data_IF_848915022826
#
_entry.id   IF_848915022826
#
_cell.length_a   1.000
_cell.length_b   1.000
_cell.length_c   1.000
_cell.angle_alpha   90.00
_cell.angle_beta   90.00
_cell.angle_gamma   90.00
#
_symmetry.space_group_name_H-M   'P 1'
#
loop_
_entity.id
_entity.type
_entity.pdbx_description
1 polymer ?
#
# COMPACT_ATOMS: atom_id res chain seq x y z
N UNK A 1 9.08 69.29 -64.58
CA UNK A 1 9.26 68.00 -64.56
C UNK A 1 9.24 67.54 -63.05
N UNK A 2 8.12 67.07 -62.82
CA UNK A 2 7.90 66.63 -61.63
C UNK A 2 7.78 65.47 -61.87
N UNK A 3 8.69 64.15 -61.40
CA UNK A 3 8.55 62.63 -61.46
C UNK A 3 7.98 62.51 -59.51
N UNK A 4 7.00 61.39 -60.09
CA UNK A 4 5.91 60.66 -58.94
C UNK A 4 6.37 59.32 -58.99
N UNK A 5 5.77 58.58 -57.93
CA UNK A 5 5.46 56.90 -57.40
C UNK A 5 6.44 56.31 -57.00
N UNK A 6 6.47 55.87 -55.87
CA UNK A 6 5.28 54.32 -55.08
C UNK A 6 5.82 54.24 -53.79
N UNK A 7 5.63 54.78 -53.02
CA UNK A 7 5.24 53.73 -51.62
C UNK A 7 4.51 52.55 -51.50
N UNK A 8 4.80 51.16 -50.52
CA UNK A 8 3.79 50.09 -51.31
C UNK A 8 2.67 50.29 -50.21
N UNK A 9 1.70 49.55 -49.68
CA UNK A 9 0.66 49.72 -49.17
C UNK A 9 1.01 49.29 -47.53
N UNK A 10 0.05 49.11 -46.31
CA UNK A 10 0.57 49.05 -45.13
C UNK A 10 -0.51 47.36 -45.31
N UNK A 11 0.07 46.38 -45.28
CA UNK A 11 -1.15 45.24 -44.26
C UNK A 11 -1.47 45.09 -43.56
N UNK A 12 -2.45 45.91 -43.20
CA UNK A 12 -3.07 46.35 -41.60
C UNK A 12 -3.71 44.58 -41.59
N UNK A 13 -3.82 43.91 -40.21
CA UNK A 13 -4.68 43.50 -39.76
C UNK A 13 -5.35 42.40 -40.29
N UNK A 14 -4.95 41.22 -40.59
CA UNK A 14 -5.88 40.06 -40.46
C UNK A 14 -5.26 38.73 -39.74
N UNK A 15 -4.06 38.68 -39.84
CA UNK A 15 -3.47 37.69 -38.69
C UNK A 15 -3.65 37.51 -37.60
N UNK A 16 -4.37 38.66 -36.84
CA UNK A 16 -4.27 38.31 -35.10
C UNK A 16 -5.91 38.08 -34.44
N UNK A 17 -7.05 37.82 -35.62
CA UNK A 17 -7.97 36.79 -35.31
C UNK A 17 -8.23 35.87 -35.21
N UNK A 18 -7.39 35.39 -36.26
CA UNK A 18 -7.49 33.98 -36.36
C UNK A 18 -6.80 33.00 -35.33
N UNK A 19 -5.56 33.35 -35.12
CA UNK A 19 -5.13 32.69 -33.79
C UNK A 19 -5.60 32.52 -32.35
N UNK A 20 -6.88 33.77 -32.10
CA UNK A 20 -7.78 33.57 -31.18
C UNK A 20 -9.03 32.91 -31.22
N UNK A 21 -9.34 32.28 -32.36
CA UNK A 21 -10.39 31.31 -32.83
C UNK A 21 -9.96 29.97 -32.48
N UNK A 22 -8.99 29.43 -33.00
CA UNK A 22 -7.88 28.13 -32.98
C UNK A 22 -8.05 27.52 -31.38
N UNK A 23 -8.25 28.46 -30.18
CA UNK A 23 -7.69 28.32 -28.90
C UNK A 23 -9.10 28.11 -28.31
N UNK A 24 -10.13 28.65 -28.76
CA UNK A 24 -11.62 28.05 -28.10
C UNK A 24 -12.12 26.87 -28.98
N UNK A 25 -11.63 26.14 -29.71
CA UNK A 25 -12.08 24.41 -30.01
C UNK A 25 -11.61 23.89 -28.50
N UNK A 26 -12.89 23.51 -28.22
CA UNK A 26 -13.40 23.20 -26.37
C UNK A 26 -12.72 22.44 -26.21
N UNK A 27 -13.16 22.43 -24.54
CA UNK A 27 -12.25 21.52 -23.44
C UNK A 27 -12.67 19.96 -23.99
N UNK A 28 -14.39 19.68 -24.75
CA UNK A 28 -14.44 18.73 -25.11
C UNK A 28 -13.60 17.93 -25.91
N UNK A 29 -13.20 18.58 -26.69
CA UNK A 29 -12.14 18.00 -27.89
C UNK A 29 -10.45 17.18 -27.09
N UNK A 30 -10.20 17.76 -25.84
CA UNK A 30 -9.12 17.34 -24.96
C UNK A 30 -9.79 16.16 -24.56
N UNK A 31 -11.13 15.83 -24.16
CA UNK A 31 -11.07 14.19 -23.78
C UNK A 31 -11.50 13.58 -24.67
N UNK A 32 -11.43 13.76 -25.86
CA UNK A 32 -11.41 12.39 -27.03
C UNK A 32 -11.33 11.47 -26.41
N UNK A 33 -11.95 10.43 -26.76
CA UNK A 33 -11.49 8.88 -26.27
C UNK A 33 -11.04 8.73 -25.10
N UNK A 34 -11.45 9.25 -24.02
CA UNK A 34 -11.57 9.47 -22.64
C UNK A 34 -12.20 8.22 -22.43
N UNK A 35 -11.90 6.79 -21.54
CA UNK A 35 -12.29 5.67 -21.14
C UNK A 35 -13.40 6.33 -20.20
N UNK A 36 -14.81 5.39 -19.93
CA UNK A 36 -15.58 5.48 -19.02
C UNK A 36 -15.12 4.58 -17.61
N UNK A 37 -15.52 5.78 -16.66
CA UNK A 37 -14.40 5.60 -15.16
C UNK A 37 -16.08 5.50 -14.66
N UNK A 38 -15.81 5.31 -13.11
CA UNK A 38 -16.79 5.19 -12.32
C UNK A 38 -15.97 5.26 -11.28
N UNK A 39 -15.09 5.07 -10.90
CA UNK A 39 -14.43 5.05 -9.12
C UNK A 39 -13.28 6.44 -9.27
N UNK A 40 -13.15 6.96 -10.73
CA UNK A 40 -12.49 8.33 -11.12
C UNK A 40 -13.46 8.78 -11.65
N UNK A 41 -13.16 10.53 -11.33
CA UNK A 41 -13.77 11.34 -12.70
C UNK A 41 -12.73 12.32 -13.45
N UNK A 42 -12.69 12.63 -14.29
CA UNK A 42 -11.85 13.54 -15.02
C UNK A 42 -12.63 14.90 -15.37
N UNK A 43 -11.96 15.99 -14.98
CA UNK A 43 -12.19 17.24 -15.09
C UNK A 43 -11.40 18.24 -16.21
N UNK A 44 -12.15 19.21 -16.54
CA UNK A 44 -11.32 20.06 -17.47
C UNK A 44 -11.34 21.11 -16.67
N UNK A 45 -9.73 21.22 -16.14
CA UNK A 45 -8.93 22.66 -15.64
C UNK A 45 -9.11 23.56 -16.55
N UNK A 46 -8.87 23.29 -17.37
CA UNK A 46 -8.72 24.70 -18.24
C UNK A 46 -7.06 24.66 -18.66
N UNK A 47 -6.12 25.63 -19.06
CA UNK A 47 -5.19 25.80 -19.74
C UNK A 47 -4.73 24.79 -20.03
N UNK A 48 -4.96 23.60 -20.84
CA UNK A 48 -4.68 22.11 -20.91
C UNK A 48 -4.65 21.31 -19.63
N UNK A 49 -5.07 21.43 -18.40
CA UNK A 49 -5.20 20.79 -17.29
C UNK A 49 -6.20 20.10 -17.01
N UNK A 50 -6.00 18.89 -16.64
CA UNK A 50 -6.99 17.64 -16.35
C UNK A 50 -6.73 17.31 -14.77
N UNK A 51 -8.04 17.51 -13.98
CA UNK A 51 -7.84 16.86 -12.63
C UNK A 51 -8.58 15.15 -13.36
N UNK A 52 -7.66 13.99 -12.63
CA UNK A 52 -8.28 12.90 -12.55
C UNK A 52 -8.35 12.81 -10.83
N UNK A 53 -9.73 12.86 -10.44
CA UNK A 53 -10.93 12.81 -9.30
C UNK A 53 -11.19 11.40 -8.78
N UNK A 54 -10.02 10.63 -7.73
CA UNK A 54 -10.25 10.23 -7.24
C UNK A 54 -11.49 9.58 -6.54
N UNK A 55 -12.66 9.05 -6.90
CA UNK A 55 -14.19 9.49 -5.82
C UNK A 55 -14.84 8.14 -5.94
N UNK A 56 -14.77 7.15 -5.19
CA UNK A 56 -15.07 6.07 -5.24
C UNK A 56 -16.43 6.24 -4.58
N UNK A 57 -17.78 5.61 -5.62
CA UNK A 57 -19.21 5.95 -5.20
C UNK A 57 -19.91 5.00 -4.21
N UNK A 58 -20.30 5.61 -3.54
CA UNK A 58 -20.79 4.95 -2.30
C UNK A 58 -20.12 4.38 -1.22
N UNK A 59 -18.98 4.75 -1.32
CA UNK A 59 -17.96 5.10 -0.02
C UNK A 59 -17.50 6.36 0.50
N UNK A 60 -17.51 5.87 2.10
CA UNK A 60 -16.37 7.40 2.46
C UNK A 60 -15.31 7.77 2.30
N UNK A 61 -14.62 6.60 1.96
CA UNK A 61 -12.77 6.72 1.33
C UNK A 61 -12.85 6.09 0.39
N UNK A 62 -11.66 6.64 -0.28
CA UNK A 62 -11.37 5.85 -1.52
C UNK A 62 -10.36 4.57 -1.35
N UNK A 63 -10.55 4.08 -2.07
CA UNK A 63 -10.26 2.75 -2.02
C UNK A 63 -9.44 1.73 -3.07
N UNK A 64 -8.33 1.39 -3.37
CA UNK A 64 -7.96 0.62 -4.83
C UNK A 64 -8.89 -0.50 -4.86
N UNK A 65 -10.12 -0.60 -5.10
CA UNK A 65 -10.80 -1.70 -5.44
C UNK A 65 -10.39 -2.26 -6.95
N UNK A 66 -10.40 -3.40 -6.98
CA UNK A 66 -10.36 -4.13 -9.07
C UNK A 66 -10.85 -3.27 -9.72
N UNK A 67 -11.64 -2.80 -9.72
CA UNK A 67 -12.24 -1.61 -11.00
C UNK A 67 -11.66 -0.48 -10.79
N UNK A 68 -11.33 0.39 -9.14
CA UNK A 68 -10.50 1.51 -9.60
C UNK A 68 -8.77 1.13 -9.96
N UNK A 69 -8.01 0.10 -9.80
CA UNK A 69 -7.20 -0.48 -10.10
C UNK A 69 -7.20 -0.29 -12.19
N UNK A 70 -8.40 -0.99 -12.73
CA UNK A 70 -8.22 -0.91 -13.69
C UNK A 70 -8.72 0.44 -14.45
N UNK A 71 -9.41 1.17 -13.86
CA UNK A 71 -9.91 2.52 -14.35
C UNK A 71 -8.69 3.43 -14.29
N UNK A 72 -7.81 2.99 -13.18
CA UNK A 72 -6.52 4.15 -13.39
C UNK A 72 -5.59 3.53 -14.43
N UNK A 73 -5.57 2.38 -14.84
CA UNK A 73 -4.50 1.58 -16.01
C UNK A 73 -5.15 2.16 -17.41
N UNK A 74 -6.37 2.16 -17.30
CA UNK A 74 -7.39 2.80 -19.12
C UNK A 74 -6.91 4.07 -18.82
N UNK A 75 -6.86 4.90 -17.88
CA UNK A 75 -6.86 6.45 -17.32
C UNK A 75 -5.31 6.85 -18.27
N UNK A 76 -4.38 6.15 -17.79
CA UNK A 76 -2.86 5.87 -17.70
C UNK A 76 -2.81 5.94 -19.26
N UNK A 77 -3.20 4.98 -19.43
CA UNK A 77 -2.91 4.46 -21.43
C UNK A 77 -3.45 5.48 -22.19
N UNK A 78 -4.76 6.11 -21.83
CA UNK A 78 -5.51 7.32 -22.78
C UNK A 78 -4.40 8.73 -22.38
N UNK A 79 -3.93 9.04 -21.29
CA UNK A 79 -2.86 10.55 -21.11
C UNK A 79 -1.76 10.02 -21.69
N UNK A 80 -0.99 9.03 -22.05
CA UNK A 80 0.37 8.95 -22.86
C UNK A 80 -0.21 9.42 -24.28
N UNK A 81 -1.41 9.27 -24.57
CA UNK A 81 -1.84 9.84 -25.65
C UNK A 81 -2.78 11.55 -25.82
N UNK A 82 -2.55 12.04 -24.98
CA UNK A 82 -3.78 12.88 -24.95
C UNK A 82 -3.06 13.95 -24.74
N UNK A 83 -3.79 15.24 -25.40
CA UNK A 83 -3.29 16.24 -25.93
C UNK A 83 -4.06 17.29 -24.34
N UNK A 84 -2.93 16.59 -23.61
CA UNK A 84 -3.32 17.40 -21.92
C UNK A 84 -1.64 18.41 -21.82
N UNK A 85 -1.83 19.12 -20.95
CA UNK A 85 -0.19 20.03 -20.39
C UNK A 85 0.03 18.79 -19.33
N UNK A 86 -1.12 18.82 -18.38
CA UNK A 86 -0.47 17.68 -17.20
C UNK A 86 -1.72 17.59 -16.53
N UNK A 87 -1.29 16.47 -15.66
CA UNK A 87 -2.59 16.32 -14.92
C UNK A 87 -2.70 16.45 -13.04
N UNK A 88 -3.38 16.98 -12.47
CA UNK A 88 -3.76 16.80 -11.11
C UNK A 88 -4.59 15.57 -10.87
N UNK A 89 -4.01 14.87 -10.04
CA UNK A 89 -4.50 13.97 -8.89
C UNK A 89 -5.50 14.33 -7.74
N UNK A 90 -6.40 14.18 -7.54
CA UNK A 90 -7.07 14.93 -6.44
C UNK A 90 -8.16 13.93 -6.04
N UNK A 91 -8.50 14.02 -4.91
CA UNK A 91 -9.40 13.36 -4.45
C UNK A 91 -10.81 13.79 -4.27
N UNK A 92 -11.91 13.33 -4.68
CA UNK A 92 -13.59 13.77 -4.65
C UNK A 92 -13.83 14.03 -2.65
N UNK A 93 -13.38 12.86 -1.73
CA UNK A 93 -13.28 13.10 -0.84
C UNK A 93 -13.08 14.16 0.30
N UNK A 94 -14.00 13.86 1.03
CA UNK A 94 -13.43 15.77 2.11
C UNK A 94 -12.34 15.21 2.77
N UNK A 95 -12.08 13.80 3.57
CA UNK A 95 -10.86 13.35 4.73
C UNK A 95 -10.24 12.29 4.05
N UNK A 96 -9.91 12.22 3.26
CA UNK A 96 -9.10 10.81 2.47
C UNK A 96 -8.72 11.41 1.13
N UNK A 97 -6.87 11.08 0.65
CA UNK A 97 -6.88 10.91 -0.12
C UNK A 97 -6.84 9.64 -1.04
N UNK A 98 -6.58 8.89 -0.60
CA UNK A 98 -7.25 7.51 -0.36
C UNK A 98 -6.35 6.54 0.56
N UNK A 99 -7.15 5.93 0.98
CA UNK A 99 -6.76 4.66 2.07
C UNK A 99 -6.16 3.77 2.04
N UNK A 100 -5.98 2.98 0.73
CA UNK A 100 -4.79 1.98 0.22
C UNK A 100 -5.65 0.82 -0.28
N UNK A 101 -5.65 -0.25 -0.39
CA UNK A 101 -6.04 -1.52 -1.07
C UNK A 101 -7.32 -1.84 -0.37
N UNK A 102 -8.25 -2.38 -1.34
CA UNK A 102 -10.14 -2.71 -0.31
C UNK A 102 -9.16 -3.80 -0.07
N UNK A 103 -8.87 -4.13 1.45
CA UNK A 103 -9.34 -5.54 2.08
C UNK A 103 -9.96 -6.54 1.99
N UNK A 104 -11.35 -6.24 1.86
CA UNK A 104 -12.30 -7.25 1.63
C UNK A 104 -11.92 -7.88 0.23
N UNK A 105 -11.79 -7.49 -1.28
CA UNK A 105 -11.73 -7.20 -2.38
C UNK A 105 -10.26 -8.44 -2.62
N UNK A 106 -9.33 -7.68 -1.66
CA UNK A 106 -8.05 -8.85 -1.18
C UNK A 106 -8.25 -10.29 -0.81
N UNK A 107 -9.05 -10.10 0.03
CA UNK A 107 -9.48 -11.54 0.79
C UNK A 107 -11.04 -12.56 -0.28
N UNK A 108 -10.99 -11.73 -1.15
CA UNK A 108 -11.35 -12.58 -2.32
C UNK A 108 -10.33 -13.20 -3.67
N UNK A 109 -9.77 -12.03 -3.77
CA UNK A 109 -8.79 -12.53 -4.56
C UNK A 109 -7.39 -13.48 -4.40
N UNK A 110 -7.37 -13.41 -3.23
CA UNK A 110 -6.63 -14.62 -1.98
C UNK A 110 -7.40 -15.98 -2.28
N UNK A 111 -8.40 -16.16 -2.15
CA UNK A 111 -9.18 -17.48 -2.51
C UNK A 111 -9.63 -17.91 -3.86
N UNK A 112 -9.51 -16.64 -4.58
CA UNK A 112 -9.49 -17.52 -5.85
C UNK A 112 -7.74 -17.66 -6.32
N UNK A 113 -7.07 -17.47 -5.71
CA UNK A 113 -5.68 -18.09 -5.66
C UNK A 113 -5.39 -19.04 -5.47
N UNK A 114 -5.34 -19.01 -3.63
CA UNK A 114 -5.70 -20.50 -3.26
C UNK A 114 -6.77 -21.84 -3.91
N UNK A 115 -7.92 -21.51 -4.81
CA UNK A 115 -8.41 -22.36 -5.51
C UNK A 115 -7.94 -23.23 -6.58
N UNK A 116 -6.82 -22.17 -7.21
CA UNK A 116 -6.05 -22.46 -8.05
C UNK A 116 -5.09 -23.53 -7.88
N UNK A 117 -4.59 -24.46 -8.94
CA UNK A 117 -3.71 -25.53 -8.68
C UNK A 117 -2.36 -24.89 -8.39
N UNK A 118 -1.52 -25.86 -7.18
CA UNK A 118 -0.11 -25.15 -6.81
C UNK A 118 0.71 -24.49 -7.43
N UNK A 119 1.04 -24.82 -8.93
CA UNK A 119 1.68 -24.23 -9.98
C UNK A 119 1.03 -23.59 -10.62
N UNK A 120 0.22 -23.13 -10.47
CA UNK A 120 -0.60 -21.61 -11.05
C UNK A 120 -0.33 -20.36 -10.43
N UNK A 121 -0.29 -21.10 -9.24
CA UNK A 121 -0.99 -19.65 -8.14
C UNK A 121 -0.26 -18.80 -8.25
N UNK A 122 1.38 -18.78 -8.23
CA UNK A 122 2.14 -18.02 -8.15
C UNK A 122 1.86 -16.68 -9.42
N UNK A 123 1.47 -17.24 -10.69
CA UNK A 123 1.53 -16.59 -12.25
C UNK A 123 0.09 -15.56 -11.81
N UNK A 124 -0.63 -16.28 -11.48
CA UNK A 124 -2.14 -15.56 -10.84
C UNK A 124 -1.98 -14.17 -9.98
N UNK A 125 -1.15 -15.09 -8.83
CA UNK A 125 -0.91 -13.95 -7.70
C UNK A 125 -0.45 -12.82 -8.68
N UNK A 126 0.66 -12.94 -9.13
CA UNK A 126 1.19 -12.07 -9.88
C UNK A 126 0.74 -11.15 -10.86
N UNK A 127 0.09 -11.79 -11.75
CA UNK A 127 -0.34 -10.54 -12.97
C UNK A 127 -1.76 -9.85 -12.27
N UNK A 128 -1.92 -10.78 -11.29
CA UNK A 128 -3.47 -10.24 -10.75
C UNK A 128 -3.22 -8.67 -9.69
N UNK A 129 -1.92 -8.87 -9.00
CA UNK A 129 -1.37 -7.93 -8.11
C UNK A 129 -0.52 -6.95 -8.94
N UNK A 130 0.05 -7.34 -9.81
CA UNK A 130 1.25 -6.31 -10.62
C UNK A 130 0.35 -5.12 -11.28
N UNK A 131 -1.15 -5.20 -11.71
CA UNK A 131 -1.58 -4.28 -11.90
C UNK A 131 -1.93 -2.76 -11.40
N UNK A 132 -1.69 -2.46 -10.49
CA UNK A 132 -1.62 -1.01 -9.54
C UNK A 132 -0.01 -0.79 -10.02
N UNK A 133 0.98 -1.52 -9.59
CA UNK A 133 2.07 -1.00 -10.04
C UNK A 133 2.19 -0.55 -11.31
N UNK A 134 1.98 -1.72 -12.45
CA UNK A 134 1.86 -1.00 -13.43
C UNK A 134 1.30 0.06 -14.23
N UNK A 135 -0.20 0.25 -13.52
CA UNK A 135 -1.29 1.43 -13.84
C UNK A 135 -0.40 2.47 -13.14
N UNK A 136 0.57 2.47 -12.31
CA UNK A 136 0.86 4.05 -11.52
C UNK A 136 1.95 3.94 -12.52
N UNK A 137 2.75 3.04 -12.92
CA UNK A 137 4.21 2.90 -13.73
C UNK A 137 3.81 3.95 -15.10
N UNK A 138 3.07 3.57 -15.57
CA UNK A 138 2.09 4.02 -17.07
C UNK A 138 1.92 5.28 -16.85
N UNK A 139 1.12 5.79 -15.60
CA UNK A 139 0.54 7.37 -15.34
C UNK A 139 1.85 7.99 -15.32
N UNK A 140 3.18 7.81 -14.23
CA UNK A 140 4.45 8.03 -14.30
C UNK A 140 5.10 8.25 -15.97
N UNK A 141 4.91 7.88 -16.28
CA UNK A 141 5.95 7.60 -17.86
C UNK A 141 4.67 7.97 -18.92
N UNK A 142 3.58 8.34 -18.92
CA UNK A 142 2.80 9.07 -19.64
C UNK A 142 3.55 9.98 -20.62
N UNK A 143 4.48 11.10 -20.46
CA UNK A 143 5.00 11.70 -21.54
C UNK A 143 4.48 13.12 -20.43
N UNK A 144 3.46 13.05 -20.04
CA UNK A 144 2.85 14.36 -19.31
C UNK A 144 3.48 14.43 -17.53
N UNK A 145 3.30 15.78 -17.15
CA UNK A 145 3.66 16.17 -16.13
C UNK A 145 2.27 16.18 -15.26
N UNK A 146 2.30 14.74 -14.25
CA UNK A 146 1.97 14.46 -13.17
C UNK A 146 1.82 15.06 -11.90
N UNK A 147 1.04 15.77 -11.09
CA UNK A 147 0.67 16.46 -9.44
C UNK A 147 0.00 15.89 -9.04
N UNK A 148 0.32 15.53 -7.04
CA UNK A 148 -0.69 15.23 -6.45
C UNK A 148 -0.90 16.40 -5.38
N UNK A 149 -2.58 16.47 -5.67
CA UNK A 149 -3.23 17.50 -4.51
C UNK A 149 -3.81 16.51 -3.50
N UNK A 150 -2.97 16.65 -2.49
CA UNK A 150 -2.88 15.41 -1.38
C UNK A 150 -3.64 16.45 0.00
N UNK A 151 -5.11 16.66 0.04
CA UNK A 151 -6.00 17.52 0.83
C UNK A 151 -6.30 16.02 1.89
N UNK A 152 -5.95 14.64 2.38
CA UNK A 152 -6.53 13.95 2.89
C UNK A 152 -5.65 12.63 3.19
N UNK A 153 -5.53 12.05 4.25
CA UNK A 153 -4.88 10.70 4.49
C UNK A 153 -4.51 10.06 2.96
N UNK A 154 -3.09 9.70 2.58
CA UNK A 154 -2.51 8.71 1.51
C UNK A 154 -1.64 8.16 2.36
N UNK A 155 -2.35 6.69 2.32
CA UNK A 155 -1.89 5.46 3.15
C UNK A 155 -1.83 4.09 2.08
N UNK A 156 -0.75 3.35 2.19
CA UNK A 156 -0.74 2.18 1.51
C UNK A 156 -0.92 2.90 0.20
N UNK A 157 -1.56 1.98 -0.42
CA UNK A 157 -1.90 2.23 -2.12
C UNK A 157 -2.23 3.62 -2.68
N UNK A 158 -2.65 4.66 -1.42
CA UNK A 158 -2.79 6.13 -2.01
C UNK A 158 -1.47 6.61 -2.17
N UNK A 159 -0.46 6.38 -0.84
CA UNK A 159 0.66 6.99 -0.75
C UNK A 159 1.39 6.41 -2.13
N UNK A 160 1.24 5.47 -2.23
CA UNK A 160 2.34 4.72 -3.25
C UNK A 160 1.63 5.34 -5.05
N UNK A 161 0.19 5.74 -5.20
CA UNK A 161 -0.13 6.42 -6.15
C UNK A 161 0.11 8.44 -6.11
N UNK A 162 0.73 8.48 -4.60
CA UNK A 162 0.56 9.71 -4.94
C UNK A 162 2.47 9.97 -4.91
N UNK A 163 3.50 8.92 -4.82
CA UNK A 163 4.58 8.63 -4.81
C UNK A 163 5.02 8.37 -6.55
N UNK A 164 4.02 8.12 -7.42
CA UNK A 164 3.38 8.14 -8.33
C UNK A 164 3.59 8.99 -9.64
N UNK A 165 3.51 10.58 -8.79
CA UNK A 165 3.45 11.99 -9.50
C UNK A 165 4.62 11.82 -9.17
N UNK A 166 5.08 13.34 -10.05
CA UNK A 166 6.39 14.46 -10.01
C UNK A 166 6.48 14.99 -9.07
N UNK A 167 5.19 15.50 -8.52
CA UNK A 167 4.99 16.47 -8.05
C UNK A 167 3.66 16.32 -6.45
N UNK A 168 4.19 16.20 -5.44
CA UNK A 168 3.60 16.12 -3.89
C UNK A 168 3.21 17.14 -3.33
N UNK A 169 1.70 18.00 -3.87
CA UNK A 169 1.56 18.98 -2.32
C UNK A 169 0.70 18.60 -1.34
N UNK A 170 1.47 18.75 -0.31
CA UNK A 170 0.50 18.34 0.85
C UNK A 170 -0.40 19.89 1.58
N UNK A 171 -1.51 19.17 2.50
CA UNK A 171 -1.84 20.41 2.81
C UNK A 171 -1.55 20.26 4.39
N UNK A 172 -1.07 21.75 5.25
CA UNK A 172 -0.61 21.76 6.40
C UNK A 172 -1.64 21.56 7.25
N UNK A 173 -2.31 19.85 7.93
CA UNK A 173 -3.34 19.55 8.24
C UNK A 173 -3.03 18.55 9.67
N UNK A 174 -2.90 18.72 10.79
CA UNK A 174 -2.62 17.83 11.65
C UNK A 174 -2.79 16.46 11.55
N UNK A 175 -4.42 16.75 10.79
CA UNK A 175 -5.10 15.08 10.84
C UNK A 175 -4.91 14.17 9.68
N UNK A 176 -3.89 14.90 8.97
CA UNK A 176 -3.23 14.17 7.64
C UNK A 176 -2.09 13.76 7.63
N UNK A 177 -1.90 12.38 6.98
CA UNK A 177 -0.88 11.72 7.12
C UNK A 177 -0.05 10.99 6.08
N UNK A 178 0.72 10.59 5.54
CA UNK A 178 1.25 9.60 4.42
C UNK A 178 1.89 8.93 5.33
N UNK A 179 1.66 7.52 4.43
CA UNK A 179 2.94 5.96 4.96
C UNK A 179 2.57 5.15 4.59
N UNK A 180 3.16 3.70 4.21
CA UNK A 180 2.81 2.83 4.27
C UNK A 180 2.45 1.42 4.80
N UNK A 181 1.54 1.71 5.88
CA UNK A 181 1.43 0.68 6.54
C UNK A 181 0.89 -0.69 6.05
N UNK A 182 1.14 -1.61 5.15
CA UNK A 182 0.61 -3.03 4.97
C UNK A 182 1.61 -3.89 5.73
N UNK A 183 3.14 -3.38 6.14
CA UNK A 183 3.61 -4.33 7.29
C UNK A 183 2.78 -4.76 8.61
N UNK A 184 1.75 -4.05 9.05
CA UNK A 184 1.19 -4.16 10.01
C UNK A 184 -0.23 -5.15 9.98
N UNK A 185 -0.21 -5.37 8.66
CA UNK A 185 -1.46 -6.52 8.74
C UNK A 185 -0.84 -7.35 7.63
N UNK A 186 0.61 -7.53 7.79
CA UNK A 186 1.41 -8.89 7.21
C UNK A 186 1.37 -8.80 5.64
N UNK A 187 1.53 -7.86 4.81
CA UNK A 187 2.05 -7.06 3.89
C UNK A 187 2.98 -6.42 3.42
N UNK A 188 3.24 -6.13 2.16
CA UNK A 188 4.02 -5.07 1.66
C UNK A 188 3.67 -4.21 0.90
N UNK A 189 4.22 -2.83 0.56
CA UNK A 189 3.72 -2.01 -0.48
C UNK A 189 4.25 -2.50 -1.52
N UNK A 190 3.38 -3.13 -2.19
CA UNK A 190 3.42 -3.62 -4.05
C UNK A 190 3.35 -3.18 -5.17
N UNK A 191 2.76 -1.79 -4.79
CA UNK A 191 2.49 -1.23 -6.18
C UNK A 191 3.56 0.21 -5.99
N UNK A 192 4.76 -0.38 -6.13
CA UNK A 192 6.18 0.56 -6.06
C UNK A 192 6.30 0.79 -4.84
N UNK A 193 5.51 0.67 -3.95
CA UNK A 193 6.21 1.72 -2.94
C UNK A 193 7.55 1.30 -2.06
N UNK A 194 7.97 0.14 -2.00
CA UNK A 194 8.92 -0.74 -1.68
C UNK A 194 10.12 -0.22 -2.62
N UNK A 195 10.18 0.29 -4.06
CA UNK A 195 10.85 0.91 -5.06
C UNK A 195 11.21 2.78 -5.15
N UNK A 196 10.02 3.30 -4.90
CA UNK A 196 9.94 4.91 -5.00
C UNK A 196 10.29 5.07 -3.59
N UNK A 197 9.74 4.69 -2.76
CA UNK A 197 10.00 5.54 -1.21
C UNK A 197 11.68 5.83 -1.53
N UNK A 198 12.04 4.23 -0.92
CA UNK A 198 13.51 4.36 -1.13
C UNK A 198 14.49 5.59 -2.07
N UNK A 199 14.24 5.46 -3.05
CA UNK A 199 14.51 6.37 -4.14
C UNK A 199 14.52 7.55 -3.82
N UNK A 200 13.64 8.28 -3.23
CA UNK A 200 12.96 9.48 -3.17
C UNK A 200 13.75 9.48 -1.73
N UNK A 201 13.61 9.47 -0.42
CA UNK A 201 14.06 9.73 0.66
C UNK A 201 15.35 9.18 1.21
N UNK A 202 15.87 8.05 0.23
CA UNK A 202 16.74 7.16 0.88
C UNK A 202 16.27 5.78 1.57
N UNK A 203 16.79 5.28 1.36
CA UNK A 203 16.65 3.51 1.64
C UNK A 203 16.54 3.61 3.44
N UNK A 204 17.75 4.26 4.29
CA UNK A 204 17.64 4.26 5.63
C UNK A 204 16.54 4.98 6.11
N UNK A 205 16.02 6.35 5.87
CA UNK A 205 14.27 6.62 6.48
C UNK A 205 13.27 6.34 5.48
N UNK A 206 13.67 5.58 4.45
CA UNK A 206 12.08 4.44 4.37
C UNK A 206 11.95 3.66 5.30
N UNK A 207 12.88 2.90 5.92
CA UNK A 207 12.81 1.59 6.95
C UNK A 207 12.03 1.78 7.92
N UNK A 208 11.63 3.11 8.52
CA UNK A 208 10.62 2.96 9.27
C UNK A 208 9.46 2.92 8.69
N UNK A 209 9.14 4.00 7.35
CA UNK A 209 7.57 4.03 6.94
C UNK A 209 7.31 2.58 6.72
N UNK A 210 8.05 1.50 6.15
CA UNK A 210 8.04 0.32 5.30
C UNK A 210 7.39 -0.92 6.56
N UNK A 211 8.59 -0.55 7.27
CA UNK A 211 8.89 -1.49 8.59
C UNK A 211 8.00 -1.63 9.21
N UNK A 212 7.35 -0.60 10.23
CA UNK A 212 7.01 -0.03 10.92
C UNK A 212 5.12 0.67 11.12
N UNK A 213 4.91 1.09 10.15
CA UNK A 213 4.13 1.46 9.52
C UNK A 213 4.34 3.05 10.02
N UNK A 214 5.38 3.56 10.04
CA UNK A 214 5.37 5.06 10.36
C UNK A 214 5.04 6.01 9.40
N UNK A 215 3.53 6.91 9.65
CA UNK A 215 3.02 7.80 9.14
C UNK A 215 3.91 9.31 9.51
N UNK A 216 4.21 9.93 8.08
CA UNK A 216 4.47 11.42 8.24
C UNK A 216 3.37 12.34 8.15
N UNK A 217 2.98 13.04 9.00
CA UNK A 217 2.46 14.71 9.03
C UNK A 217 2.82 15.34 8.00
N UNK A 218 2.01 16.64 8.36
CA UNK A 218 2.75 17.40 7.04
C UNK A 218 4.33 18.07 7.28
N UNK A 219 4.92 18.74 8.17
CA UNK A 219 6.41 19.24 8.12
C UNK A 219 7.37 18.18 8.54
N UNK A 220 7.10 16.83 8.74
CA UNK A 220 7.83 16.04 9.21
C UNK A 220 7.75 14.92 7.52
N UNK A 221 6.56 15.20 6.69
CA UNK A 221 6.44 14.67 5.15
C UNK A 221 7.38 15.49 4.30
N UNK A 222 7.65 17.00 4.32
CA UNK A 222 8.20 17.71 4.12
C UNK A 222 10.12 17.95 3.84
N UNK A 223 10.06 17.46 5.70
CA UNK A 223 11.37 17.64 5.89
C UNK A 223 12.41 16.18 5.73
N UNK A 224 11.49 15.03 5.16
CA UNK A 224 12.11 13.97 4.91
C UNK A 224 12.04 13.97 3.01
N UNK A 225 11.53 14.79 2.41
CA UNK A 225 11.09 15.32 1.31
C UNK A 225 10.72 14.06 0.18
N UNK A 226 9.89 13.81 1.03
CA UNK A 226 8.26 12.38 0.87
C UNK A 226 7.33 13.41 0.00
N UNK A 227 7.22 14.78 0.54
CA UNK A 227 6.30 15.83 -0.19
C UNK A 227 7.01 16.68 -0.58
N UNK A 228 7.26 17.63 -1.79
CA UNK A 228 7.98 18.52 -2.46
C UNK A 228 7.10 19.56 -2.02
N UNK A 229 6.00 20.53 -1.11
CA UNK A 229 5.30 21.51 -1.10
C UNK A 229 4.54 21.39 -0.12
N UNK A 230 4.51 21.86 1.10
CA UNK A 230 3.44 22.37 2.05
C UNK A 230 2.38 23.84 1.87
N UNK A 231 1.14 23.42 2.11
CA UNK A 231 0.05 24.93 1.79
C UNK A 231 -0.64 24.46 2.71
N UNK A 232 -1.43 25.61 2.71
CA UNK A 232 -2.64 25.67 3.91
C UNK A 232 -3.76 25.04 2.87
N UNK A 233 -4.73 24.45 4.15
CA UNK A 233 -6.08 23.60 3.39
C UNK A 233 -6.74 24.53 2.47
N UNK A 234 -7.41 23.65 1.36
CA UNK A 234 -8.08 24.25 0.52
C UNK A 234 -7.13 24.98 -0.74
N UNK A 235 -5.26 24.83 -0.75
CA UNK A 235 -4.65 25.49 -1.82
C UNK A 235 -3.64 24.52 -2.38
N UNK A 236 -4.11 23.24 -1.96
CA UNK A 236 -3.27 22.10 -2.81
C UNK A 236 -3.59 22.09 -4.17
N UNK A 237 -5.02 21.90 -5.09
CA UNK A 237 -5.37 22.43 -6.13
C UNK A 237 -4.39 23.40 -7.40
N UNK A 238 -4.79 24.61 -6.44
CA UNK A 238 -4.01 25.58 -7.16
C UNK A 238 -2.40 25.94 -7.43
N UNK A 239 -1.72 25.04 -6.11
CA UNK A 239 -0.16 24.96 -5.82
C UNK A 239 0.42 24.10 -7.21
N UNK A 240 -0.67 22.70 -6.93
CA UNK A 240 -0.05 21.87 -8.37
C UNK A 240 -0.41 22.02 -9.52
N UNK A 241 -1.51 22.46 -9.95
CA UNK A 241 -1.63 23.59 -11.36
C UNK A 241 -0.22 24.70 -11.62
N UNK A 242 -0.23 25.08 -10.56
CA UNK A 242 1.04 26.39 -10.80
C UNK A 242 2.13 25.50 -11.00
N UNK A 243 2.93 24.28 -10.23
CA UNK A 243 3.80 23.46 -10.58
C UNK A 243 3.41 23.05 -11.89
N UNK A 244 2.30 21.97 -12.63
CA UNK A 244 2.76 21.58 -13.44
C UNK A 244 2.72 22.55 -15.08
N UNK A 245 2.09 23.78 -15.19
CA UNK A 245 2.38 24.53 -15.91
C UNK A 245 4.16 25.25 -16.06
N UNK A 246 4.70 25.48 -14.69
CA UNK A 246 5.37 25.67 -14.56
C UNK A 246 7.06 24.40 -15.23
N UNK A 247 6.42 23.02 -15.18
CA UNK A 247 7.30 22.09 -15.07
C UNK A 247 6.63 21.24 -16.39
N UNK A 248 6.37 21.88 -17.66
CA UNK A 248 6.08 20.82 -18.72
C UNK A 248 6.98 19.55 -19.44
N UNK A 249 8.10 19.41 -18.49
CA UNK A 249 8.92 18.36 -19.09
C UNK A 249 9.46 17.48 -17.71
N UNK A 250 8.54 17.42 -17.01
CA UNK A 250 8.95 16.85 -15.44
C UNK A 250 8.74 15.53 -15.86
N UNK A 251 10.31 14.47 -15.46
CA UNK A 251 10.37 13.21 -14.99
C UNK A 251 10.56 13.20 -13.81
N UNK A 252 10.59 11.33 -13.12
CA UNK A 252 10.68 11.47 -12.42
C UNK A 252 12.73 11.03 -12.26
N UNK A 253 13.29 10.95 -11.16
CA UNK A 253 14.51 11.11 -10.80
C UNK A 253 15.25 9.92 -11.45
N UNK A 254 14.72 8.71 -11.54
CA UNK A 254 15.14 7.38 -12.06
C UNK A 254 15.07 7.23 -13.15
N UNK A 255 14.05 8.09 -13.69
CA UNK A 255 14.03 7.57 -15.20
C UNK A 255 14.88 9.28 -15.75
N UNK A 256 15.97 9.12 -15.26
CA UNK A 256 16.73 10.69 -16.16
C UNK A 256 17.85 9.74 -16.66
N UNK A 257 18.27 9.93 -17.61
CA UNK A 257 19.71 9.79 -18.33
C UNK A 257 20.62 8.99 -17.70
N UNK A 258 20.78 10.62 -17.03
CA UNK A 258 22.43 10.50 -15.60
C UNK A 258 22.15 9.31 -14.50
N UNK A 259 21.13 9.35 -13.91
CA UNK A 259 20.33 8.34 -13.03
C UNK A 259 21.03 6.89 -13.05
N UNK A 260 21.75 6.09 -11.68
CA UNK A 260 22.90 5.08 -11.76
C UNK A 260 22.04 4.48 -10.46
N UNK A 261 21.42 3.10 -10.65
CA UNK A 261 21.02 2.53 -9.53
C UNK A 261 22.62 2.68 -8.49
N UNK A 262 21.60 2.25 -7.27
CA UNK A 262 22.55 1.85 -6.14
C UNK A 262 23.79 0.66 -6.28
N UNK A 263 24.74 0.22 -5.83
CA UNK A 263 25.50 -0.98 -5.55
C UNK A 263 25.25 -1.97 -4.67
N UNK A 264 24.50 -2.92 -5.26
CA UNK A 264 24.47 -4.22 -3.86
C UNK A 264 25.64 -4.05 -2.68
N UNK A 265 26.07 -3.26 -2.48
CA UNK A 265 27.44 -3.32 -1.47
C UNK A 265 26.48 -2.16 -0.53
N UNK A 266 25.88 -1.46 -0.93
CA UNK A 266 25.73 0.59 -0.46
C UNK A 266 24.32 -0.27 0.31
N UNK A 267 23.41 -1.01 -0.70
CA UNK A 267 21.94 -1.26 -0.57
C UNK A 267 22.01 -2.66 1.02
N UNK A 268 23.33 -3.35 0.47
CA UNK A 268 23.53 -3.88 2.02
C UNK A 268 23.77 -3.66 3.13
N UNK A 269 24.54 -2.58 3.22
CA UNK A 269 24.88 -1.77 4.47
C UNK A 269 23.98 -1.09 5.23
N UNK A 270 22.42 -1.04 4.29
CA UNK A 270 21.50 -0.55 5.01
C UNK A 270 20.58 -1.72 5.50
N UNK A 271 20.51 -2.54 4.62
CA UNK A 271 19.57 -3.88 4.99
C UNK A 271 19.51 -4.85 5.78
N UNK A 272 21.48 -4.92 5.86
CA UNK A 272 22.04 -6.52 7.15
C UNK A 272 21.48 -6.09 8.31
N UNK A 273 22.08 -4.84 9.16
CA UNK A 273 21.73 -4.49 10.60
C UNK A 273 20.18 -4.24 10.38
N UNK A 274 18.98 -3.90 9.47
CA UNK A 274 17.50 -3.77 9.52
C UNK A 274 16.93 -5.35 9.85
N UNK A 275 17.61 -6.40 8.99
CA UNK A 275 17.18 -7.49 8.83
C UNK A 275 17.61 -8.27 10.00
N UNK A 276 19.17 -8.25 10.83
CA UNK A 276 19.25 -8.19 11.98
C UNK A 276 18.28 -8.13 13.26
N UNK A 277 17.78 -6.93 13.33
CA UNK A 277 16.90 -6.06 14.03
C UNK A 277 15.47 -6.84 14.01
N UNK A 278 14.98 -6.96 12.82
CA UNK A 278 13.57 -7.61 12.57
C UNK A 278 13.37 -8.93 12.86
N UNK A 279 14.90 -9.76 13.08
CA UNK A 279 14.84 -11.03 13.05
C UNK A 279 14.90 -11.28 14.91
N UNK A 280 15.51 -10.07 15.06
CA UNK A 280 15.92 -10.18 16.98
C UNK A 280 14.56 -9.88 17.74
N UNK A 281 14.13 -9.22 17.22
CA UNK A 281 12.41 -8.27 17.75
C UNK A 281 11.03 -9.68 17.20
N UNK A 282 11.24 -10.14 16.33
CA UNK A 282 10.24 -10.69 15.30
C UNK A 282 10.54 -12.62 15.76
N UNK A 283 11.69 -12.93 15.84
CA UNK A 283 12.24 -14.35 15.45
C UNK A 283 12.21 -14.84 13.91
N UNK A 284 11.29 -13.96 13.33
CA UNK A 284 10.88 -14.87 11.61
C UNK A 284 9.85 -15.09 11.71
N UNK A 285 8.72 -14.59 12.92
CA UNK A 285 7.66 -15.56 12.70
C UNK A 285 6.78 -14.61 11.80
N UNK A 286 7.03 -13.30 11.31
CA UNK A 286 6.52 -12.30 10.66
C UNK A 286 7.24 -11.85 9.53
N UNK A 287 6.93 -12.60 8.07
CA UNK A 287 7.68 -12.64 7.09
C UNK A 287 7.56 -11.64 6.07
N UNK A 288 6.62 -10.82 6.29
CA UNK A 288 6.18 -9.40 5.40
C UNK A 288 7.35 -8.48 5.71
N UNK A 289 8.11 -8.04 6.87
CA UNK A 289 9.35 -7.34 7.39
C UNK A 289 10.63 -7.71 6.87
N UNK A 290 10.51 -8.87 6.22
CA UNK A 290 11.63 -9.76 5.75
C UNK A 290 11.58 -9.46 4.25
N UNK A 291 10.14 -9.95 3.84
CA UNK A 291 9.99 -9.70 2.04
C UNK A 291 10.23 -7.95 1.60
N UNK A 292 9.67 -6.96 2.85
CA UNK A 292 10.24 -5.77 2.12
C UNK A 292 11.82 -5.22 2.34
N UNK A 293 12.24 -5.64 2.96
CA UNK A 293 13.77 -6.11 3.01
C UNK A 293 14.29 -6.37 1.70
N UNK A 294 13.60 -7.66 1.48
CA UNK A 294 14.02 -8.43 0.17
C UNK A 294 14.24 -7.46 -1.35
N UNK A 295 12.46 -7.03 -1.13
CA UNK A 295 12.11 -5.52 -1.93
C UNK A 295 13.17 -5.16 -2.50
N UNK A 296 13.62 -4.38 -1.23
CA UNK A 296 14.79 -3.18 -0.87
C UNK A 296 16.00 -3.37 -1.60
N UNK A 297 16.57 -4.74 -1.24
CA UNK A 297 17.92 -5.61 -1.25
C UNK A 297 17.75 -5.85 -2.62
N UNK A 298 16.97 -6.06 -3.80
CA UNK A 298 16.70 -6.71 -5.22
C UNK A 298 16.71 -5.75 -5.82
N UNK A 299 15.75 -5.03 -4.99
CA UNK A 299 15.39 -3.79 -6.02
C UNK A 299 15.98 -2.65 -6.41
N UNK A 300 16.60 -2.14 -5.46
CA UNK A 300 17.28 -0.68 -5.53
C UNK A 300 18.77 -0.88 -6.36
N UNK A 301 19.28 -2.07 -6.57
CA UNK A 301 20.20 -2.05 -7.21
C UNK A 301 19.59 -2.68 -9.22
N UNK A 302 18.51 -2.08 -9.48
CA UNK A 302 18.06 -2.24 -10.77
C UNK A 302 17.49 -0.91 -11.44
N UNK A 303 17.57 -0.96 -12.63
CA UNK A 303 16.28 -0.24 -13.03
C UNK A 303 14.82 -0.33 -12.62
N UNK A 304 14.37 0.85 -12.82
CA UNK A 304 13.21 0.64 -12.19
C UNK A 304 12.43 -0.39 -12.90
N UNK A 305 12.11 -0.65 -13.84
CA UNK A 305 10.98 -1.55 -14.25
C UNK A 305 11.45 -3.39 -14.22
N UNK A 306 12.77 -3.41 -13.70
CA UNK A 306 13.47 -4.59 -13.02
C UNK A 306 13.04 -4.59 -11.55
N UNK A 307 12.95 -3.44 -11.16
CA UNK A 307 13.03 -3.24 -9.39
C UNK A 307 11.57 -3.50 -9.10
N UNK A 308 10.25 -3.16 -9.93
CA UNK A 308 8.85 -3.30 -9.87
C UNK A 308 8.48 -4.78 -10.22
N UNK A 309 9.07 -5.74 -10.79
CA UNK A 309 8.93 -6.70 -10.96
C UNK A 309 9.61 -7.58 -9.80
N UNK A 310 10.18 -7.55 -9.05
CA UNK A 310 11.25 -8.41 -8.50
C UNK A 310 10.48 -7.80 -7.41
N UNK A 311 9.76 -6.73 -6.98
CA UNK A 311 8.93 -6.15 -5.75
C UNK A 311 7.80 -7.20 -5.69
N UNK A 312 6.80 -7.52 -6.97
CA UNK A 312 5.97 -8.17 -7.29
C UNK A 312 6.09 -9.57 -7.10
N UNK A 313 6.83 -10.22 -7.23
CA UNK A 313 7.57 -11.34 -7.83
C UNK A 313 7.52 -11.87 -6.07
N UNK A 314 7.99 -11.11 -4.94
CA UNK A 314 8.54 -11.22 -3.98
C UNK A 314 6.75 -11.25 -2.87
N UNK A 315 6.37 -10.20 -3.54
CA UNK A 315 4.38 -10.16 -2.78
C UNK A 315 4.01 -10.92 -3.47
N UNK A 316 3.88 -11.85 -4.56
CA UNK A 316 3.05 -12.52 -5.19
C UNK A 316 3.95 -14.29 -4.28
N UNK A 317 4.64 -14.35 -3.44
CA UNK A 317 4.89 -15.48 -2.63
C UNK A 317 4.33 -14.89 -1.60
N UNK A 318 5.16 -14.23 -0.72
CA UNK A 318 4.31 -13.52 0.56
C UNK A 318 2.26 -13.47 0.82
N UNK A 319 1.88 -12.96 -0.86
CA UNK A 319 0.48 -12.82 0.03
C UNK A 319 -0.63 -14.51 -0.75
N UNK A 320 0.72 -15.90 -0.78
CA UNK A 320 0.46 -17.03 -1.15
C UNK A 320 0.51 -17.72 0.62
N UNK A 321 1.40 -17.00 1.26
CA UNK A 321 1.09 -17.66 3.19
C UNK A 321 -0.14 -16.76 3.61
N UNK A 322 0.09 -18.16 4.60
CA UNK A 322 -1.22 -18.50 5.19
C UNK A 322 -1.40 -16.93 6.29
N UNK A 323 0.17 -17.13 6.75
CA UNK A 323 0.44 -15.59 8.07
C UNK A 323 -0.18 -14.01 7.35
N UNK A 324 -0.03 -14.20 6.02
CA UNK A 324 -0.74 -12.96 5.45
C UNK A 324 -2.20 -12.81 5.97
N UNK A 325 -2.82 -14.06 4.87
CA UNK A 325 -4.19 -13.80 5.51
C UNK A 325 -4.48 -13.87 6.78
N UNK A 326 -4.07 -14.83 7.63
CA UNK A 326 -4.36 -14.89 8.78
C UNK A 326 -4.07 -13.20 9.80
N UNK A 327 -3.23 -11.98 9.30
CA UNK A 327 -3.04 -10.86 9.91
C UNK A 327 -4.05 -10.07 9.45
N UNK A 328 -4.56 -10.20 7.82
CA UNK A 328 -5.75 -9.34 7.56
C UNK A 328 -6.84 -9.73 8.31
N UNK A 329 -7.41 -11.26 8.45
CA UNK A 329 -8.50 -11.04 9.29
C UNK A 329 -8.46 -10.56 10.53
N UNK A 330 -7.51 -10.59 11.31
CA UNK A 330 -7.28 -10.08 12.92
C UNK A 330 -7.01 -8.78 13.03
N UNK A 331 -5.98 -8.35 12.12
CA UNK A 331 -5.07 -7.02 12.73
C UNK A 331 -5.92 -5.93 11.75
N UNK A 332 -7.17 -6.37 10.65
CA UNK A 332 -7.56 -5.55 9.90
C UNK A 332 -9.48 -5.88 10.05
N UNK A 333 -10.02 -7.43 10.03
CA UNK A 333 -11.04 -7.10 10.24
C UNK A 333 -11.54 -7.12 11.17
N UNK A 334 -10.90 -8.01 11.68
CA UNK A 334 -11.36 -8.30 13.36
C UNK A 334 -11.16 -7.38 14.44
N UNK A 335 -10.18 -6.86 13.71
CA UNK A 335 -9.33 -4.86 14.61
C UNK A 335 -10.80 -3.77 14.65
N UNK A 336 -11.01 -3.70 13.27
CA UNK A 336 -12.33 -2.66 12.55
C UNK A 336 -13.56 -3.12 13.53
N UNK A 337 -13.73 -4.09 13.51
CA UNK A 337 -15.30 -4.72 14.20
C UNK A 337 -14.77 -4.35 15.85
N UNK A 338 -14.14 -4.96 16.36
CA UNK A 338 -13.36 -4.62 17.55
C UNK A 338 -13.93 -3.13 18.22
N UNK A 339 -12.87 -2.18 17.36
CA UNK A 339 -13.05 -0.90 17.35
C UNK A 339 -14.12 0.05 17.06
N UNK A 340 -15.05 -0.27 16.20
CA UNK A 340 -16.63 -0.40 16.25
C UNK A 340 -17.31 -0.35 17.25
N UNK A 341 -17.39 -1.61 17.56
CA UNK A 341 -17.93 -1.78 18.79
C UNK A 341 -17.17 -1.71 20.51
N UNK A 342 -16.14 -1.22 20.35
CA UNK A 342 -15.55 -0.50 21.86
C UNK A 342 -15.97 0.98 21.62
N UNK A 343 -15.93 1.75 20.62
CA UNK A 343 -16.66 3.15 20.68
C UNK A 343 -17.89 3.43 20.86
N UNK A 344 -18.81 2.48 20.54
CA UNK A 344 -20.22 2.38 21.08
C UNK A 344 -20.72 1.57 22.58
N UNK A 345 -19.79 1.27 23.25
CA UNK A 345 -19.65 0.70 24.01
C UNK A 345 -20.65 -0.81 24.40
N UNK A 346 -20.58 -1.40 23.40
CA UNK A 346 -20.67 -2.60 22.64
C UNK A 346 -20.26 -3.87 22.38
N UNK A 347 -18.51 -3.98 23.06
CA UNK A 347 -18.14 -5.05 23.20
C UNK A 347 -18.78 -6.45 23.97
N UNK A 348 -19.25 -7.13 23.63
CA UNK A 348 -20.01 -8.35 24.16
C UNK A 348 -19.18 -9.00 25.37
N UNK A 349 -19.99 -9.31 26.12
CA UNK A 349 -19.56 -10.13 27.33
C UNK A 349 -18.44 -11.16 27.52
N UNK A 350 -18.65 -12.34 26.05
CA UNK A 350 -17.86 -13.39 25.75
C UNK A 350 -16.60 -12.63 26.13
N UNK A 351 -16.14 -11.99 25.10
CA UNK A 351 -15.07 -10.79 24.34
C UNK A 351 -13.88 -10.89 26.31
N UNK A 352 -14.34 -9.50 27.18
CA UNK A 352 -13.28 -10.00 28.25
C UNK A 352 -13.20 -11.52 28.86
N UNK A 353 -14.27 -12.77 29.14
CA UNK A 353 -14.17 -13.94 29.20
C UNK A 353 -13.25 -14.63 28.67
N UNK A 354 -13.13 -14.82 27.09
CA UNK A 354 -11.98 -15.80 26.90
C UNK A 354 -10.85 -14.88 26.52
N UNK A 355 -10.34 -13.55 27.16
CA UNK A 355 -9.92 -12.60 26.97
C UNK A 355 -8.72 -13.35 28.26
N UNK A 356 -9.99 -13.32 29.02
CA UNK A 356 -8.89 -14.02 30.45
C UNK A 356 -8.67 -15.45 30.68
N UNK A 357 -9.25 -16.09 30.13
CA UNK A 357 -8.84 -17.74 29.57
C UNK A 357 -7.81 -17.45 29.01
N UNK A 358 -7.74 -16.93 28.09
CA UNK A 358 -5.96 -17.11 26.83
C UNK A 358 -5.05 -16.56 27.91
N UNK A 359 -5.49 -15.60 28.91
CA UNK A 359 -4.08 -14.39 29.19
C UNK A 359 -3.84 -15.77 30.51
N UNK A 360 -4.54 -16.41 31.15
CA UNK A 360 -4.03 -17.62 32.02
C UNK A 360 -3.35 -18.46 31.27
N UNK A 361 -3.90 -19.03 30.26
CA UNK A 361 -3.39 -20.19 29.91
C UNK A 361 -2.05 -19.84 29.42
N UNK A 362 -1.97 -18.75 28.48
CA UNK A 362 -0.56 -18.19 28.04
C UNK A 362 0.65 -18.28 29.21
N UNK A 363 -0.14 -17.63 30.59
CA UNK A 363 0.97 -17.34 31.59
C UNK A 363 1.68 -18.72 31.88
N UNK A 364 0.55 -19.71 31.78
CA UNK A 364 0.88 -21.18 32.09
C UNK A 364 2.08 -22.04 31.24
N UNK A 365 2.70 -21.02 29.80
CA UNK A 365 3.26 -21.41 29.46
C UNK A 365 5.05 -20.79 29.47
N UNK A 366 5.91 -21.95 29.41
CA UNK A 366 7.01 -21.34 30.06
C UNK A 366 8.04 -20.46 29.05
N UNK A 367 8.98 -19.49 29.51
CA UNK A 367 9.16 -18.39 28.68
C UNK A 367 9.53 -18.65 27.44
N UNK A 368 10.46 -19.56 27.59
CA UNK A 368 11.48 -20.05 26.34
C UNK A 368 10.58 -20.74 25.19
N UNK A 369 9.44 -21.33 25.81
CA UNK A 369 8.25 -21.96 24.51
C UNK A 369 7.31 -21.22 24.20
N UNK A 370 7.17 -19.56 25.18
CA UNK A 370 6.33 -18.57 24.54
C UNK A 370 7.00 -17.90 23.84
N UNK A 371 8.55 -17.42 23.24
CA UNK A 371 9.36 -16.89 22.90
C UNK A 371 9.39 -17.94 21.47
N UNK A 372 9.59 -19.22 21.73
CA UNK A 372 8.91 -20.23 20.42
C UNK A 372 8.12 -20.15 19.86
N UNK A 373 7.11 -20.24 20.42
CA UNK A 373 5.79 -19.84 19.57
C UNK A 373 5.30 -18.83 18.84
N UNK A 374 6.48 -17.30 19.70
CA UNK A 374 5.99 -16.10 18.84
C UNK A 374 5.20 -15.21 19.75
N UNK A 375 4.64 -15.54 21.26
CA UNK A 375 3.96 -14.90 22.03
C UNK A 375 4.86 -13.64 22.53
N UNK A 376 3.92 -12.32 22.49
CA UNK A 376 4.53 -11.00 22.74
C UNK A 376 5.28 -11.07 23.91
N UNK A 377 6.29 -10.28 23.66
CA UNK A 377 7.02 -9.73 25.28
C UNK A 377 7.85 -10.97 25.42
N UNK A 378 8.14 -12.02 25.14
CA UNK A 378 8.80 -13.37 25.15
C UNK A 378 9.99 -13.22 23.76
N UNK A 379 11.21 -12.98 24.00
CA UNK A 379 12.56 -13.41 23.05
C UNK A 379 13.65 -13.81 23.23
N UNK A 380 13.97 -14.53 24.19
CA UNK A 380 14.98 -14.63 25.42
C UNK A 380 15.23 -16.23 24.70
N UNK A 381 16.52 -16.32 24.00
CA UNK A 381 17.38 -17.60 24.06
C UNK A 381 16.67 -18.97 22.84
N UNK A 382 16.35 -17.90 21.78
CA UNK A 382 15.25 -18.86 20.86
C UNK A 382 16.10 -17.91 19.14
N UNK A 383 16.58 -19.02 18.86
CA UNK A 383 17.64 -19.18 17.07
C UNK A 383 16.08 -18.22 16.40
N UNK A 384 15.86 -17.12 15.78
CA UNK A 384 15.80 -16.65 14.61
C UNK A 384 15.02 -17.77 13.61
N UNK A 385 13.81 -17.79 13.05
CA UNK A 385 13.51 -18.50 12.03
C UNK A 385 14.15 -17.86 10.65
N UNK A 386 14.81 -18.10 9.98
CA UNK A 386 16.23 -17.50 9.78
C UNK A 386 15.67 -17.27 7.91
N UNK A 387 15.42 -19.03 7.97
CA UNK A 387 14.82 -19.13 6.01
C UNK A 387 13.66 -20.38 6.16
N UNK A 388 12.49 -19.69 5.17
CA UNK A 388 11.48 -20.96 4.88
C UNK A 388 11.53 -21.14 3.42
N UNK A 389 12.03 -22.21 3.38
CA UNK A 389 12.24 -23.27 1.60
C UNK A 389 10.73 -23.58 1.20
N UNK A 390 9.99 -24.11 2.42
CA UNK A 390 8.56 -24.51 1.64
C UNK A 390 7.53 -23.58 2.31
N UNK A 391 5.80 -23.52 1.61
CA UNK A 391 5.16 -22.78 2.32
C UNK A 391 4.69 -23.18 3.37
N UNK A 392 3.71 -22.50 4.16
CA UNK A 392 3.21 -22.87 5.70
C UNK A 392 4.06 -22.80 6.94
N UNK A 393 3.48 -23.07 8.02
CA UNK A 393 4.17 -22.59 9.19
C UNK A 393 5.44 -23.13 9.38
N UNK A 394 6.60 -22.32 9.74
CA UNK A 394 8.24 -22.85 10.69
C UNK A 394 7.76 -23.99 11.45
N UNK A 395 6.66 -23.88 12.40
CA UNK A 395 5.98 -25.14 13.22
C UNK A 395 5.23 -26.13 13.06
N UNK A 396 5.48 -26.42 11.49
CA UNK A 396 4.66 -27.36 10.87
C UNK A 396 5.65 -28.52 10.79
N UNK A 397 7.18 -28.23 11.00
CA UNK A 397 8.21 -29.29 10.73
C UNK A 397 8.41 -30.18 12.11
N UNK A 398 8.86 -31.00 11.81
CA UNK A 398 8.91 -32.46 13.03
C UNK A 398 10.39 -31.96 14.25
N UNK A 399 10.61 -31.00 14.28
CA UNK A 399 11.86 -30.91 15.17
C UNK A 399 11.14 -30.16 16.65
N UNK A 400 11.91 -30.72 17.83
CA UNK A 400 11.01 -30.72 18.76
C UNK A 400 10.80 -28.86 19.55
N UNK A 401 11.27 -28.21 18.82
CA UNK A 401 10.77 -26.81 19.60
C UNK A 401 9.49 -26.18 18.54
N UNK A 402 9.33 -26.67 16.92
CA UNK A 402 8.03 -27.16 16.66
C UNK A 402 7.12 -27.92 17.44
N UNK A 403 7.09 -29.08 17.34
CA UNK A 403 5.72 -29.44 18.41
C UNK A 403 5.65 -29.00 19.85
N UNK A 404 6.79 -28.44 20.71
CA UNK A 404 6.69 -27.57 22.05
C UNK A 404 6.09 -26.65 22.03
N UNK A 405 6.35 -25.47 20.91
CA UNK A 405 5.31 -25.04 20.30
C UNK A 405 3.85 -24.66 19.89
N UNK A 406 3.50 -25.76 19.23
CA UNK A 406 2.16 -26.33 18.75
C UNK A 406 1.74 -26.60 19.97
N UNK A 407 2.41 -27.31 21.06
CA UNK A 407 1.32 -27.64 22.31
C UNK A 407 0.89 -26.59 23.17
N UNK A 408 2.10 -25.55 23.57
CA UNK A 408 1.61 -24.27 23.99
C UNK A 408 0.56 -23.92 23.17
N UNK A 409 0.69 -23.71 22.05
CA UNK A 409 -1.35 -23.32 21.29
C UNK A 409 -1.86 -23.99 20.96
N UNK A 410 -2.34 -25.22 21.58
CA UNK A 410 -3.00 -26.14 21.39
C UNK A 410 -3.71 -25.39 22.95
N UNK A 411 -3.05 -25.71 24.07
CA UNK A 411 -3.26 -25.42 25.24
C UNK A 411 -4.10 -23.87 25.60
N UNK A 412 -3.49 -23.27 25.11
CA UNK A 412 -4.55 -21.94 24.88
C UNK A 412 -5.79 -22.12 23.92
N UNK A 413 -5.79 -22.86 22.97
CA UNK A 413 -7.28 -23.01 21.92
C UNK A 413 -8.11 -24.09 22.88
N UNK A 414 -7.26 -24.64 23.03
CA UNK A 414 -8.35 -25.74 24.76
C UNK A 414 -9.04 -25.19 25.39
N UNK A 415 -8.34 -24.04 26.13
CA UNK A 415 -8.36 -23.29 27.12
C UNK A 415 -10.19 -22.36 26.84
N UNK A 416 -9.99 -22.15 25.36
CA UNK A 416 -10.77 -20.75 24.95
C UNK A 416 -11.95 -21.80 23.97
N UNK A 417 -11.95 -23.00 23.89
CA UNK A 417 -12.67 -23.90 23.02
C UNK A 417 -14.31 -23.83 23.74
N UNK A 418 -14.38 -23.89 25.08
CA UNK A 418 -15.87 -24.22 25.31
C UNK A 418 -16.33 -22.45 25.42
N UNK A 419 -15.92 -22.01 25.82
CA UNK A 419 -16.34 -20.72 25.56
C UNK A 419 -16.61 -20.00 24.13
N UNK A 420 -16.81 -20.74 23.26
CA UNK A 420 -16.64 -20.50 21.38
C UNK A 420 -18.23 -21.34 21.44
N UNK A 421 -18.96 -22.24 21.91
CA UNK A 421 -19.75 -23.19 21.98
C UNK A 421 -21.10 -21.90 21.27
N UNK A 422 -21.59 -22.20 20.40
CA UNK A 422 -22.49 -20.98 19.82
C UNK A 422 -22.19 -19.91 19.33
N UNK A 423 -20.56 -19.09 19.38
CA UNK A 423 -20.65 -18.02 19.11
C UNK A 423 -20.29 -18.56 17.02
N UNK A 424 -20.95 -16.95 16.17
CA UNK A 424 -20.92 -17.38 14.94
C UNK A 424 -19.05 -16.92 14.81
N UNK A 425 -19.04 -16.95 12.93
CA UNK A 425 -17.53 -16.52 12.68
C UNK A 425 -17.06 -15.18 12.55
N UNK A 426 -18.07 -14.36 13.34
CA UNK A 426 -17.27 -12.41 13.19
C UNK A 426 -17.48 -12.98 14.86
N UNK A 427 -18.03 -13.43 15.53
CA UNK A 427 -17.96 -13.03 16.63
C UNK A 427 -16.62 -13.93 17.58
N UNK A 428 -16.26 -14.93 16.53
CA UNK A 428 -15.02 -15.99 16.38
C UNK A 428 -13.79 -14.64 16.36
N UNK A 429 -14.05 -14.14 15.46
CA UNK A 429 -12.99 -13.16 14.45
C UNK A 429 -12.70 -11.98 15.75
N UNK A 430 -13.61 -11.62 16.20
CA UNK A 430 -13.89 -10.58 17.14
C UNK A 430 -12.79 -10.77 18.25
N UNK A 431 -13.50 -12.13 18.75
CA UNK A 431 -12.57 -12.59 20.22
C UNK A 431 -11.08 -12.80 19.51
N UNK A 432 -10.94 -13.59 18.60
CA UNK A 432 -9.50 -13.97 18.15
C UNK A 432 -8.28 -12.76 17.94
N UNK A 433 -8.89 -11.22 17.83
CA UNK A 433 -8.61 -10.01 17.64
C UNK A 433 -8.02 -9.43 19.12
N UNK A 434 -9.31 -9.79 20.05
CA UNK A 434 -9.41 -9.39 21.40
C UNK A 434 -7.70 -10.00 22.02
N UNK A 435 -7.90 -11.10 21.94
CA UNK A 435 -6.71 -12.30 22.60
C UNK A 435 -5.26 -11.79 21.99
N UNK A 436 -5.59 -11.70 20.51
CA UNK A 436 -3.99 -11.43 20.38
C UNK A 436 -3.60 -9.59 20.85
N UNK A 437 -4.64 -9.06 20.82
CA UNK A 437 -4.34 -7.31 21.42
C UNK A 437 -3.97 -7.58 23.24
N UNK A 438 -4.63 -8.26 23.21
CA UNK A 438 -4.68 -8.23 25.14
C UNK A 438 -4.01 -9.43 25.83
N UNK A 439 -4.13 -10.27 24.55
CA UNK A 439 -3.23 -11.81 25.69
C UNK A 439 -1.84 -12.01 25.56
N UNK A 440 -1.39 -11.09 24.33
CA UNK A 440 -0.15 -11.46 23.25
C UNK A 440 -0.17 -12.51 22.80
N UNK A 441 -1.36 -13.21 22.21
CA UNK A 441 -1.16 -14.10 21.33
C UNK A 441 -0.77 -13.89 19.40
N UNK A 442 0.39 -15.02 19.21
CA UNK A 442 0.96 -14.49 18.15
C UNK A 442 -0.15 -13.93 16.64
N UNK A 443 0.00 -12.93 16.23
CA UNK A 443 -1.01 -12.44 15.32
C UNK A 443 -0.76 -13.00 14.09
N UNK A 444 0.49 -13.41 13.57
CA UNK A 444 1.23 -14.14 12.67
C UNK A 444 -0.13 -15.87 12.11
N UNK A 445 -0.50 -15.93 13.59
CA UNK A 445 -1.67 -17.12 13.49
C UNK A 445 -3.43 -17.06 13.36
N UNK A 446 -3.35 -15.81 13.75
CA UNK A 446 -4.85 -15.31 13.64
C UNK A 446 -5.48 -14.97 14.67
N UNK A 447 -5.31 -16.07 15.83
CA UNK A 447 -6.00 -15.97 17.27
C UNK A 447 -6.05 -17.37 17.70
N UNK A 448 -6.14 -17.87 18.43
CA UNK A 448 -6.67 -19.31 19.04
C UNK A 448 -7.70 -19.73 18.61
N UNK A 449 -8.57 -19.18 17.95
CA UNK A 449 -10.06 -19.83 17.28
C UNK A 449 -9.51 -19.74 15.75
N UNK A 450 -8.53 -19.17 14.79
CA UNK A 450 -8.82 -19.29 13.42
C UNK A 450 -7.57 -20.58 13.34
N UNK A 451 -6.66 -20.51 14.56
CA UNK A 451 -5.10 -21.99 14.53
C UNK A 451 -6.05 -23.16 14.56
N UNK A 452 -7.27 -22.97 15.79
CA UNK A 452 -7.55 -24.36 16.06
C UNK A 452 -8.73 -24.80 14.58
N UNK A 453 -8.67 -23.69 13.99
CA UNK A 453 -9.96 -24.37 12.79
C UNK A 453 -9.38 -25.28 12.40
N UNK A 454 -7.40 -24.37 11.59
CA UNK A 454 -6.58 -25.63 10.63
C UNK A 454 -6.28 -27.09 11.20
N UNK A 455 -6.16 -26.81 12.68
CA UNK A 455 -5.63 -27.98 12.70
C UNK A 455 -6.93 -29.39 12.39
N UNK A 456 -8.37 -28.82 12.72
CA UNK A 456 -9.09 -29.47 11.77
C UNK A 456 -9.53 -29.69 10.77
N UNK A 457 -9.00 -29.34 10.25
CA UNK A 457 -8.58 -29.77 8.21
C UNK A 457 -7.29 -30.61 8.29
N UNK A 458 -6.70 -30.19 8.90
CA UNK A 458 -5.38 -31.25 8.60
C UNK A 458 -5.66 -32.84 9.21
N UNK A 459 -6.58 -32.95 9.98
CA UNK A 459 -7.09 -34.11 10.31
C UNK A 459 -8.36 -35.05 9.72
N UNK A 460 -8.63 -34.00 8.42
CA UNK A 460 -9.65 -34.56 7.78
C UNK A 460 -9.54 -34.98 6.67
N UNK A 461 -8.53 -34.77 6.06
CA UNK A 461 -7.91 -35.07 4.79
C UNK A 461 -6.39 -36.56 5.32
#
# INVERSE_FOLDING_TARGET
MAAQLRLPPRARARRCRQVSQDRCQSGADRMIDLPQLEQFRVEDAGRGLVHLVFDCPGRTMNVFSEAAIMELGAFAGWLASADVAGVVIRSGKANAFCAGADLTELGVAYDMIMAAPTRARFNLAFDHFFRLSKAIRALETAGKPVAAAIEGIALGGGCELALGAHHRVLVDDPKIAMGLPESLVGLLPGAGGTQRLPRLIGAQAALPIVLAGQRLGSQAALDAGLVDRLVPPGEAIAAAETWLLANPDARQPWDQPSWQPQSPATVGEVVAPARERVLGETLGHYPAPLAILECIEFGLPQAFEGAIRSEMAIFAELIQREEARNMIQTLFVGKTDYERLTRKDQVPDFVPEIVAAARSAIRAIPDVTRAMAGFAGCVAGVDPVRARTQPGYWLDGAFATAQAARQALAAVSDAVAPLSEGLESDERRLADYAVVKEAGYPAYLGGPFTYAARSKKEFAE
#
